data_IF_881109812041
#
_entry.id   IF_881109812041
#
_cell.length_a   1.000
_cell.length_b   1.000
_cell.length_c   1.000
_cell.angle_alpha   90.00
_cell.angle_beta   90.00
_cell.angle_gamma   90.00
#
_symmetry.space_group_name_H-M   'P 1'
#
loop_
_entity.id
_entity.type
_entity.pdbx_description
1 polymer ?
#
# COMPACT_ATOMS: atom_id res chain seq x y z
N UNK A 1 5.40 5.49 -3.99
CA UNK A 1 5.65 4.32 -5.05
C UNK A 1 4.91 4.45 -6.37
N UNK A 2 4.96 3.69 -7.34
CA UNK A 2 4.58 3.99 -8.98
C UNK A 2 3.94 2.74 -9.23
N UNK A 3 2.51 3.01 -9.62
CA UNK A 3 1.55 1.97 -10.39
C UNK A 3 2.21 1.55 -11.87
N UNK A 4 2.44 0.26 -12.36
CA UNK A 4 2.55 0.58 -13.56
C UNK A 4 1.75 -0.50 -14.27
N UNK A 5 1.08 0.30 -15.19
CA UNK A 5 -0.28 -0.42 -16.11
C UNK A 5 0.54 -1.22 -17.24
N UNK A 6 -0.48 -2.27 -16.53
CA UNK A 6 0.14 -3.71 -17.56
C UNK A 6 -1.51 -4.08 -19.03
N UNK A 7 -2.53 -3.70 -18.37
CA UNK A 7 -3.85 -3.77 -18.97
C UNK A 7 -3.84 -5.25 -18.74
N UNK A 8 -5.38 -5.09 -18.85
CA UNK A 8 -6.34 -6.74 -19.43
C UNK A 8 -7.38 -6.40 -20.44
N UNK A 9 -7.88 -7.58 -21.06
CA UNK A 9 -9.07 -7.54 -21.92
C UNK A 9 -9.98 -8.16 -21.05
N UNK A 10 -9.53 -8.06 -19.55
CA UNK A 10 -11.06 -9.23 -18.78
C UNK A 10 -11.42 -7.77 -18.57
N UNK A 11 -12.39 -7.10 -19.16
CA UNK A 11 -12.96 -5.96 -17.93
C UNK A 11 -14.24 -5.55 -18.73
N UNK A 12 -15.74 -4.78 -18.35
CA UNK A 12 -16.50 -4.57 -18.36
C UNK A 12 -16.10 -2.84 -18.90
N UNK A 13 -16.17 -2.02 -19.74
CA UNK A 13 -16.30 -0.19 -19.52
C UNK A 13 -17.32 -0.29 -18.72
N UNK A 14 -16.85 1.07 -17.94
CA UNK A 14 -18.12 1.57 -16.84
C UNK A 14 -18.59 0.47 -15.56
N UNK A 15 -19.02 1.30 -15.02
CA UNK A 15 -19.83 0.69 -13.69
C UNK A 15 -21.09 0.76 -13.80
N UNK A 16 -21.93 1.04 -14.80
CA UNK A 16 -23.23 0.75 -14.72
C UNK A 16 -23.58 2.07 -13.70
N UNK A 17 -23.30 2.68 -13.93
CA UNK A 17 -23.90 4.11 -13.17
C UNK A 17 -23.18 4.23 -11.14
N UNK A 18 -22.80 2.78 -11.18
CA UNK A 18 -22.57 3.12 -9.26
C UNK A 18 -20.97 3.64 -9.32
N UNK A 19 -21.12 4.22 -7.80
CA UNK A 19 -19.75 4.24 -7.24
C UNK A 19 -18.89 3.52 -6.42
N UNK A 20 -17.49 3.52 -6.47
CA UNK A 20 -17.17 2.49 -6.09
C UNK A 20 -16.96 2.60 -4.35
N UNK A 21 -17.36 1.34 -3.82
CA UNK A 21 -18.03 1.95 -1.72
C UNK A 21 -17.32 1.34 -1.94
N UNK A 22 -16.40 0.14 -2.10
CA UNK A 22 -15.86 -1.47 -1.27
C UNK A 22 -14.35 -1.68 -1.76
N UNK A 23 -13.29 -2.23 -1.24
CA UNK A 23 -11.98 -2.68 -1.85
C UNK A 23 -12.59 -4.29 -1.11
N UNK A 24 -11.85 -4.91 -2.58
CA UNK A 24 -12.18 -6.94 -1.82
C UNK A 24 -10.77 -7.34 -2.23
N UNK A 25 -9.86 -7.67 -1.54
CA UNK A 25 -9.05 -8.12 -1.10
C UNK A 25 -8.87 -9.32 -1.81
N UNK A 26 -7.59 -10.22 -2.68
CA UNK A 26 -7.20 -11.34 -2.86
C UNK A 26 -5.93 -11.37 -2.49
N UNK A 27 -6.01 -12.88 -3.04
CA UNK A 27 -4.82 -13.72 -3.19
C UNK A 27 -4.77 -14.63 -4.24
N UNK A 28 -3.78 -15.10 -5.29
CA UNK A 28 -3.89 -14.83 -6.52
C UNK A 28 -3.39 -16.44 -6.47
N UNK A 29 -3.44 -17.01 -5.33
CA UNK A 29 -3.03 -18.93 -5.13
C UNK A 29 -2.22 -18.88 -6.20
N UNK A 30 -1.27 -18.32 -6.89
CA UNK A 30 -0.09 -18.20 -7.90
C UNK A 30 0.90 -17.52 -7.73
N UNK A 31 1.23 -17.87 -8.82
CA UNK A 31 3.11 -17.07 -8.43
C UNK A 31 3.23 -15.87 -9.80
N UNK A 32 4.04 -14.95 -9.93
CA UNK A 32 3.94 -14.06 -11.23
C UNK A 32 5.31 -14.83 -11.98
N UNK A 33 5.11 -14.80 -13.60
CA UNK A 33 4.79 -13.97 -13.98
C UNK A 33 3.13 -14.73 -14.41
N UNK A 34 2.71 -16.15 -14.12
CA UNK A 34 2.01 -16.02 -14.13
C UNK A 34 0.32 -16.15 -13.15
N UNK A 35 0.34 -15.83 -12.41
CA UNK A 35 -1.05 -15.18 -12.10
C UNK A 35 -1.24 -13.40 -13.17
N UNK A 36 -0.64 -13.86 -13.35
CA UNK A 36 -0.78 -12.16 -14.04
C UNK A 36 -1.28 -12.50 -15.65
N UNK A 37 -0.46 -13.64 -16.32
CA UNK A 37 -1.04 -14.31 -17.66
C UNK A 37 -2.29 -14.75 -17.28
N UNK A 38 -2.35 -15.56 -15.83
CA UNK A 38 -4.23 -15.97 -16.22
C UNK A 38 -4.82 -14.60 -16.20
N UNK A 39 -5.23 -13.82 -15.36
CA UNK A 39 -5.60 -12.41 -15.69
C UNK A 39 -5.52 -11.82 -17.03
N UNK A 40 -4.53 -11.68 -17.78
CA UNK A 40 -4.61 -11.39 -19.07
C UNK A 40 -5.68 -12.11 -19.82
N UNK A 41 -5.35 -13.43 -19.77
CA UNK A 41 -5.91 -14.56 -20.61
C UNK A 41 -7.33 -14.34 -20.85
N UNK A 42 -8.10 -13.98 -22.45
CA UNK A 42 -9.46 -13.64 -22.43
C UNK A 42 -10.55 -14.73 -21.88
N UNK A 43 -9.84 -15.95 -21.60
CA UNK A 43 -10.58 -17.53 -21.46
C UNK A 43 -10.81 -17.75 -19.86
N UNK A 44 -9.81 -16.91 -19.50
CA UNK A 44 -10.35 -16.68 -17.52
C UNK A 44 -11.41 -16.21 -17.56
N UNK A 45 -11.85 -15.12 -17.99
CA UNK A 45 -12.74 -14.21 -17.56
C UNK A 45 -12.50 -13.84 -16.18
N UNK A 46 -11.66 -13.58 -15.63
CA UNK A 46 -10.96 -12.86 -14.64
C UNK A 46 -9.82 -12.15 -14.35
N UNK A 47 -9.91 -10.86 -13.68
CA UNK A 47 -9.38 -10.39 -13.73
C UNK A 47 -9.65 -9.08 -12.01
N UNK A 48 -8.33 -8.51 -11.69
CA UNK A 48 -8.49 -7.45 -10.69
C UNK A 48 -8.45 -6.34 -11.28
N UNK A 49 -8.35 -5.00 -10.64
CA UNK A 49 -8.30 -3.78 -10.94
C UNK A 49 -6.36 -3.43 -10.36
N UNK A 50 -5.62 -3.98 -9.56
CA UNK A 50 -5.05 -4.08 -9.22
C UNK A 50 -4.01 -5.42 -8.89
N UNK A 51 -2.75 -5.88 -8.94
CA UNK A 51 -1.99 -6.94 -8.64
C UNK A 51 -1.11 -6.41 -7.83
N UNK A 52 -0.46 -6.97 -6.04
CA UNK A 52 0.91 -6.40 -5.65
C UNK A 52 1.66 -7.83 -5.96
N UNK A 53 3.01 -7.44 -6.39
CA UNK A 53 3.80 -8.35 -6.32
C UNK A 53 4.63 -8.73 -5.06
N UNK A 54 5.34 -9.78 -5.03
CA UNK A 54 5.93 -10.40 -3.79
C UNK A 54 7.37 -8.63 -3.47
N UNK A 55 7.54 -8.58 -3.96
CA UNK A 55 8.87 -7.25 -4.31
C UNK A 55 8.06 -6.14 -3.94
N UNK A 56 6.95 -6.24 -3.68
CA UNK A 56 6.49 -4.17 -3.63
C UNK A 56 5.95 -3.74 -5.22
N UNK A 57 6.02 -4.21 -6.23
CA UNK A 57 5.77 -3.62 -7.43
C UNK A 57 4.10 -3.84 -7.69
N UNK A 58 3.64 -2.57 -8.01
CA UNK A 58 2.33 -2.30 -7.96
C UNK A 58 1.44 -2.77 -9.67
N UNK A 59 1.30 -3.54 -10.07
CA UNK A 59 0.74 -3.67 -11.55
C UNK A 59 -1.33 -3.34 -11.95
N UNK A 60 -1.30 -2.27 -12.62
CA UNK A 60 -2.62 -2.16 -12.72
C UNK A 60 -3.25 -2.59 -13.90
N UNK A 61 -4.22 -3.45 -13.83
CA UNK A 61 -4.99 -4.46 -15.16
C UNK A 61 -6.32 -3.70 -15.41
N UNK A 62 -7.20 -3.07 -14.65
CA UNK A 62 -8.04 -2.48 -14.83
C UNK A 62 -8.30 -1.30 -14.79
N UNK A 63 -8.98 -0.28 -15.36
CA UNK A 63 -8.93 1.51 -14.64
C UNK A 63 -10.09 1.32 -13.64
N UNK A 64 -9.75 2.08 -12.77
CA UNK A 64 -10.75 2.34 -11.76
C UNK A 64 -11.92 2.63 -11.73
N UNK A 65 -12.28 3.31 -13.06
CA UNK A 65 -13.77 3.66 -13.78
C UNK A 65 -15.00 2.94 -14.25
N UNK A 66 -13.49 1.78 -14.42
CA UNK A 66 -14.06 0.76 -15.60
C UNK A 66 -14.12 -0.76 -14.16
N UNK A 67 -15.14 -1.95 -15.03
CA UNK A 67 -15.41 -2.92 -13.75
C UNK A 67 -14.40 -4.23 -14.26
N UNK A 68 -13.47 -4.25 -13.68
CA UNK A 68 -12.92 -6.22 -13.18
C UNK A 68 -13.85 -6.95 -13.04
N UNK A 69 -13.06 -8.16 -12.78
CA UNK A 69 -14.37 -9.51 -13.00
C UNK A 69 -13.75 -10.21 -11.67
N UNK A 70 -13.42 -9.75 -10.32
CA UNK A 70 -12.63 -10.15 -9.30
C UNK A 70 -13.80 -10.87 -8.41
N UNK A 71 -14.71 -10.51 -7.78
CA UNK A 71 -15.78 -10.99 -7.25
C UNK A 71 -16.33 -12.33 -7.49
N UNK A 72 -16.31 -13.09 -9.10
CA UNK A 72 -17.29 -13.81 -9.11
C UNK A 72 -18.83 -13.50 -8.90
N UNK A 73 -19.22 -14.55 -9.14
CA UNK A 73 -20.56 -14.85 -8.17
C UNK A 73 -21.07 -14.87 -6.70
N UNK A 74 -21.41 -14.17 -6.51
CA UNK A 74 -21.81 -14.23 -4.75
C UNK A 74 -22.43 -15.61 -4.15
N UNK A 75 -22.09 -15.89 -3.04
CA UNK A 75 -22.75 -17.22 -2.69
C UNK A 75 -22.53 -16.79 -1.42
N UNK A 76 -23.56 -17.25 -0.61
CA UNK A 76 -24.16 -16.98 0.86
C UNK A 76 -23.34 -15.76 1.40
N UNK A 77 -23.32 -14.44 0.87
CA UNK A 77 -22.96 -13.55 1.08
C UNK A 77 -22.92 -12.88 3.47
N UNK A 78 -21.85 -12.67 3.84
CA UNK A 78 -21.78 -12.43 5.40
C UNK A 78 -21.52 -10.74 4.91
N UNK A 79 -21.36 -10.14 3.85
CA UNK A 79 -21.25 -8.70 3.64
C UNK A 79 -22.48 -7.95 3.37
N UNK A 80 -22.44 -6.85 3.68
CA UNK A 80 -24.01 -7.08 3.20
C UNK A 80 -23.86 -5.73 1.84
N UNK A 81 -24.69 -6.42 0.70
CA UNK A 81 -24.06 -6.17 -0.79
C UNK A 81 -24.93 -5.00 -0.60
N UNK A 82 -24.49 -3.62 -0.97
CA UNK A 82 -24.56 -2.54 -0.79
C UNK A 82 -25.77 -1.98 -1.58
N UNK A 83 -25.99 -2.59 -2.87
CA UNK A 83 -27.42 -2.27 -3.61
C UNK A 83 -27.59 -3.60 -4.48
N UNK A 84 -27.44 -4.79 -4.04
CA UNK A 84 -28.14 -5.80 -4.12
C UNK A 84 -27.57 -6.62 -5.63
N UNK A 85 -26.66 -6.16 -6.34
CA UNK A 85 -25.92 -5.91 -7.41
C UNK A 85 -24.78 -6.94 -7.11
N UNK A 86 -24.02 -7.69 -7.95
CA UNK A 86 -22.80 -8.00 -8.62
C UNK A 86 -21.18 -7.04 -7.99
N UNK A 87 -20.90 -7.33 -6.84
CA UNK A 87 -19.76 -6.82 -6.38
C UNK A 87 -19.01 -6.14 -7.26
N UNK A 88 -18.52 -6.44 -8.25
CA UNK A 88 -17.86 -5.94 -9.21
C UNK A 88 -18.03 -4.37 -9.93
N UNK A 89 -19.28 -4.35 -9.74
CA UNK A 89 -19.50 -2.80 -10.34
C UNK A 89 -19.21 -1.49 -9.24
N UNK A 90 -19.12 -1.78 -8.00
CA UNK A 90 -19.21 -1.21 -7.02
C UNK A 90 -17.72 -1.23 -5.94
N UNK A 91 -17.21 -2.31 -6.17
CA UNK A 91 -15.99 -2.34 -5.80
C UNK A 91 -14.18 -2.27 -6.17
N UNK A 92 -13.31 -2.33 -5.93
CA UNK A 92 -12.14 -1.96 -6.21
C UNK A 92 -11.35 -3.96 -5.92
N UNK A 93 -11.29 -4.81 -6.49
CA UNK A 93 -10.58 -5.80 -6.43
C UNK A 93 -8.97 -5.51 -6.48
N UNK A 94 -8.29 -6.09 -5.56
CA UNK A 94 -6.87 -6.54 -5.46
C UNK A 94 -5.95 -7.44 -5.31
N UNK A 95 -5.56 -7.93 -5.75
CA UNK A 95 -4.65 -9.33 -5.73
C UNK A 95 -3.29 -9.11 -5.25
N UNK A 96 -3.03 -10.04 -4.41
CA UNK A 96 -1.66 -10.14 -3.92
C UNK A 96 -1.20 -11.21 -4.24
N UNK A 97 -0.12 -11.37 -4.46
CA UNK A 97 1.05 -12.66 -4.87
C UNK A 97 1.00 -13.65 -4.24
N UNK A 98 0.21 -14.61 -3.76
CA UNK A 98 0.66 -15.53 -2.42
C UNK A 98 -0.10 -16.47 -2.85
N UNK A 99 0.52 -17.92 -1.98
CA UNK A 99 -0.25 -19.06 -2.42
C UNK A 99 -1.16 -19.27 -0.89
N UNK A 100 -1.76 -20.51 -0.82
CA UNK A 100 -2.54 -20.50 0.18
C UNK A 100 -1.53 -20.94 1.72
N UNK A 101 -2.02 -20.25 2.82
CA UNK A 101 -1.38 -20.11 3.78
C UNK A 101 -0.01 -19.27 3.92
N UNK A 102 0.12 -18.71 2.77
CA UNK A 102 1.01 -17.21 3.33
C UNK A 102 0.22 -16.17 3.71
N UNK A 103 1.13 -15.38 3.92
CA UNK A 103 0.86 -13.78 4.18
C UNK A 103 1.62 -12.91 3.79
N UNK A 104 1.54 -11.66 3.40
CA UNK A 104 2.58 -10.64 2.48
C UNK A 104 3.74 -10.46 2.98
N UNK A 105 4.73 -10.46 2.11
CA UNK A 105 6.06 -9.67 2.74
C UNK A 105 5.86 -8.32 3.11
N UNK A 106 6.91 -8.10 3.71
CA UNK A 106 6.80 -5.92 4.11
C UNK A 106 6.92 -5.53 2.95
N UNK A 107 7.45 -5.87 1.73
CA UNK A 107 7.43 -5.40 0.59
C UNK A 107 5.94 -5.15 -0.03
N UNK A 108 5.47 -5.91 0.04
CA UNK A 108 3.77 -6.33 -0.22
C UNK A 108 2.98 -5.45 0.25
N UNK A 109 3.40 -5.72 2.08
CA UNK A 109 2.34 -4.68 2.88
C UNK A 109 2.73 -3.22 2.69
N UNK A 110 3.93 -2.90 2.24
CA UNK A 110 3.47 -1.79 2.27
C UNK A 110 2.91 -0.94 0.90
N UNK A 111 3.81 -1.60 0.09
CA UNK A 111 2.84 -1.37 -1.29
C UNK A 111 1.18 -1.47 -1.01
N UNK A 112 0.29 -2.17 -0.40
CA UNK A 112 -0.58 -2.55 -0.15
C UNK A 112 -1.15 -1.34 0.62
N UNK A 113 -0.84 -0.89 1.81
CA UNK A 113 -0.94 -0.42 2.88
C UNK A 113 -1.14 1.33 1.63
N UNK A 114 0.23 1.76 0.89
CA UNK A 114 -0.17 3.37 0.18
C UNK A 114 -0.82 2.73 -1.03
N UNK A 115 -1.46 1.97 -1.53
CA UNK A 115 -2.20 1.84 -2.72
C UNK A 115 -3.76 1.84 -1.70
N UNK A 116 -4.02 1.45 -0.66
CA UNK A 116 -5.21 1.63 0.31
C UNK A 116 -5.64 2.79 0.60
N UNK A 117 -4.24 3.55 1.03
CA UNK A 117 -4.50 5.11 1.89
C UNK A 117 -4.77 6.16 -0.07
N UNK A 118 -4.11 5.64 -1.08
CA UNK A 118 -4.38 6.25 -2.42
C UNK A 118 -5.62 6.27 -2.84
N UNK A 119 -6.45 4.50 -2.90
CA UNK A 119 -7.72 4.70 -3.07
C UNK A 119 -8.80 5.07 -2.10
N UNK A 120 -8.64 5.27 -0.52
CA UNK A 120 -9.33 6.10 0.10
C UNK A 120 -9.46 7.29 0.20
N UNK A 121 -8.21 7.90 -0.64
CA UNK A 121 -8.04 9.55 -1.14
C UNK A 121 -8.76 9.78 -2.48
N UNK A 122 -8.91 9.06 -3.23
CA UNK A 122 -9.70 8.94 -4.63
C UNK A 122 -11.11 8.48 -4.15
N UNK A 123 -11.57 7.98 -3.55
CA UNK A 123 -12.93 7.71 -3.04
C UNK A 123 -13.49 7.07 -1.66
N UNK A 124 -14.11 8.84 -1.17
CA UNK A 124 -14.16 9.51 0.09
C UNK A 124 -15.25 8.43 0.47
N UNK A 125 -16.33 7.72 -0.27
CA UNK A 125 -17.17 6.35 0.45
C UNK A 125 -16.52 5.92 0.97
N UNK A 126 -14.92 4.91 0.47
CA UNK A 126 -14.36 4.03 1.53
C UNK A 126 -13.73 4.48 2.33
N UNK A 127 -14.08 3.81 3.74
CA UNK A 127 -13.57 4.02 5.10
C UNK A 127 -12.39 2.72 5.61
N UNK A 128 -11.75 3.17 6.26
CA UNK A 128 -10.43 1.98 6.75
C UNK A 128 -10.90 1.87 7.67
N UNK A 129 -12.26 0.69 7.19
CA UNK A 129 -13.20 -0.55 8.49
C UNK A 129 -13.40 -1.92 7.35
N UNK A 130 -13.64 -2.80 8.32
CA UNK A 130 -14.18 -3.97 8.06
C UNK A 130 -15.20 -4.27 7.36
N UNK A 131 -16.03 -3.18 6.46
CA UNK A 131 -17.46 -2.92 5.65
C UNK A 131 -16.94 -2.57 4.75
N UNK A 132 -16.14 -1.65 4.44
CA UNK A 132 -14.83 -1.40 3.16
C UNK A 132 -14.44 -1.43 2.39
N UNK A 133 -13.51 -2.38 3.29
CA UNK A 133 -12.25 -3.55 2.69
C UNK A 133 -12.37 -4.60 3.57
N UNK A 134 -12.47 -5.49 2.37
CA UNK A 134 -13.03 -6.73 2.62
C UNK A 134 -12.19 -7.50 2.13
N UNK A 135 -12.21 -9.37 2.79
CA UNK A 135 -11.75 -10.00 1.65
C UNK A 135 -12.71 -10.85 0.93
N UNK A 136 -12.67 -11.49 -0.05
CA UNK A 136 -13.47 -12.26 -0.81
C UNK A 136 -14.28 -13.33 -0.50
N UNK A 137 -13.89 -14.30 0.80
CA UNK A 137 -14.94 -14.74 1.25
C UNK A 137 -16.08 -13.80 2.28
N UNK A 138 -15.90 -12.50 2.09
CA UNK A 138 -17.50 -11.62 2.49
C UNK A 138 -18.26 -12.03 1.07
N UNK A 139 -18.29 -12.22 0.22
CA UNK A 139 -19.04 -12.24 -0.93
C UNK A 139 -19.17 -13.19 -1.00
N UNK A 140 -18.35 -14.39 -1.26
CA UNK A 140 -18.55 -15.78 -1.35
C UNK A 140 -17.84 -16.42 -0.20
N UNK A 141 -18.38 -17.16 0.52
CA UNK A 141 -18.34 -17.79 1.92
C UNK A 141 -18.52 -19.28 1.53
N UNK A 142 -18.65 -19.74 0.50
CA UNK A 142 -18.78 -21.19 0.09
C UNK A 142 -18.10 -21.64 -0.92
N UNK A 143 -17.44 -20.94 -1.83
CA UNK A 143 -16.06 -21.26 -2.78
C UNK A 143 -14.85 -20.92 -2.65
N UNK A 144 -15.26 -19.28 -1.91
CA UNK A 144 -13.97 -18.44 -1.54
C UNK A 144 -13.63 -19.11 -0.26
N UNK A 145 -14.37 -19.26 0.69
CA UNK A 145 -13.69 -19.18 2.25
C UNK A 145 -12.99 -18.40 3.07
N UNK A 146 -11.79 -18.47 2.18
CA UNK A 146 -10.39 -18.69 3.09
C UNK A 146 -9.71 -17.73 1.82
N UNK A 147 -10.17 -17.28 1.38
CA UNK A 147 -9.62 -15.87 0.36
C UNK A 147 -9.66 -14.34 1.07
N UNK A 148 -8.84 -13.75 1.53
CA UNK A 148 -7.16 -14.12 1.25
C UNK A 148 -6.31 -14.72 1.51
N UNK A 149 -6.81 -15.41 3.01
CA UNK A 149 -5.98 -16.46 4.08
C UNK A 149 -6.35 -15.66 4.96
N UNK A 150 -6.00 -16.41 6.16
CA UNK A 150 -5.49 -16.44 7.88
C UNK A 150 -4.60 -15.31 7.89
N UNK A 151 -3.74 -15.12 6.98
CA UNK A 151 -2.27 -14.55 7.50
C UNK A 151 -2.88 -13.33 6.60
N UNK A 152 -3.75 -12.57 5.82
CA UNK A 152 -4.15 -11.26 5.68
C UNK A 152 -3.79 -10.49 6.97
N UNK A 153 -2.64 -9.52 7.13
CA UNK A 153 -2.99 -8.48 8.09
C UNK A 153 -3.67 -7.63 7.92
N UNK A 154 -4.80 -8.00 8.66
CA UNK A 154 -6.48 -7.20 8.89
C UNK A 154 -6.13 -5.86 9.50
N UNK A 155 -5.88 -6.64 10.70
CA UNK A 155 -5.41 -5.89 12.23
C UNK A 155 -4.50 -4.49 12.18
N UNK A 156 -3.27 -5.18 11.51
CA UNK A 156 -2.15 -3.73 11.11
C UNK A 156 -2.29 -2.70 9.85
N UNK A 157 -3.37 -3.17 9.15
CA UNK A 157 -3.80 -2.54 7.80
C UNK A 157 -4.54 -1.34 8.55
N UNK A 158 -5.73 -1.90 9.05
CA UNK A 158 -6.28 -0.94 10.03
C UNK A 158 -5.91 -0.26 10.82
N UNK A 159 -5.15 -0.32 11.53
CA UNK A 159 -4.20 0.61 12.51
C UNK A 159 -3.61 1.26 12.12
N UNK A 160 -3.14 1.01 10.55
CA UNK A 160 -2.11 1.73 9.92
C UNK A 160 -2.61 2.70 9.15
N UNK A 161 -4.03 2.43 8.85
CA UNK A 161 -4.81 3.36 7.96
C UNK A 161 -5.75 4.60 8.94
N UNK A 162 -5.65 4.08 9.74
CA UNK A 162 -6.28 4.89 10.98
C UNK A 162 -5.53 5.73 11.70
N UNK A 163 -4.17 5.25 11.53
CA UNK A 163 -3.29 6.25 12.31
C UNK A 163 -2.93 7.64 11.42
N UNK A 164 -3.22 8.58 11.97
CA UNK A 164 -2.94 9.64 11.10
C UNK A 164 -1.81 10.77 10.46
N UNK A 165 -0.71 9.46 10.45
CA UNK A 165 0.45 9.22 10.25
C UNK A 165 0.41 9.02 8.84
N UNK A 166 -0.66 8.28 7.89
CA UNK A 166 -0.51 7.58 6.47
C UNK A 166 -1.29 9.21 5.64
N UNK A 167 -0.19 10.54 5.81
CA UNK A 167 -0.59 11.06 4.56
C UNK A 167 0.35 10.52 3.92
N UNK A 168 -0.25 10.75 2.37
CA UNK A 168 -0.34 10.00 1.45
C UNK A 168 1.25 10.97 0.51
N UNK A 169 2.11 10.31 -0.52
CA UNK A 169 2.82 10.83 -1.37
C UNK A 169 3.99 11.92 -0.98
N UNK A 170 3.12 13.23 -0.69
CA UNK A 170 3.27 13.83 -0.42
C UNK A 170 3.81 14.64 1.28
N UNK A 171 4.27 13.94 2.07
CA UNK A 171 4.18 13.99 3.43
C UNK A 171 5.69 13.41 3.72
N UNK A 172 6.98 13.22 2.92
CA UNK A 172 8.07 13.28 2.92
C UNK A 172 8.83 13.64 4.69
N UNK A 173 8.08 14.85 5.20
CA UNK A 173 8.64 15.90 5.74
C UNK A 173 8.29 14.90 6.99
N UNK A 174 7.47 14.75 7.25
CA UNK A 174 6.29 13.92 9.04
C UNK A 174 7.27 12.67 9.10
N UNK A 175 8.00 11.81 8.71
CA UNK A 175 8.64 10.51 8.62
C UNK A 175 9.93 10.49 8.35
N UNK A 176 10.50 11.91 8.10
CA UNK A 176 11.64 12.31 8.25
C UNK A 176 12.72 12.19 10.01
N UNK A 177 13.51 11.77 10.56
CA UNK A 177 14.37 11.69 11.64
C UNK A 177 15.72 12.05 11.29
N UNK A 178 16.42 13.28 12.02
CA UNK A 178 17.78 13.34 11.91
C UNK A 178 18.58 12.82 12.62
N UNK A 179 19.58 12.04 12.56
CA UNK A 179 20.51 10.76 13.25
C UNK A 179 21.56 11.74 13.71
N UNK A 180 21.69 11.75 14.57
CA UNK A 180 23.36 11.96 15.18
C UNK A 180 24.35 11.27 15.38
N UNK A 181 25.57 11.20 15.06
CA UNK A 181 26.51 10.44 15.31
C UNK A 181 27.82 11.31 15.73
N UNK A 182 27.90 11.65 16.87
CA UNK A 182 29.01 12.81 17.54
C UNK A 182 28.46 14.35 17.36
N UNK A 183 28.01 14.95 16.31
CA UNK A 183 28.07 16.27 16.26
C UNK A 183 26.41 17.02 16.70
N UNK A 184 26.42 17.07 18.07
CA UNK A 184 24.79 17.04 18.55
C UNK A 184 24.60 18.97 17.82
N UNK A 185 24.80 19.14 17.85
CA UNK A 185 24.53 21.10 17.94
C UNK A 185 24.40 21.49 16.40
N UNK A 186 25.19 20.42 15.24
CA UNK A 186 24.65 20.49 14.19
C UNK A 186 23.40 20.02 13.61
N UNK A 187 23.01 18.89 14.22
CA UNK A 187 21.74 18.28 14.08
C UNK A 187 20.68 18.77 14.90
N UNK A 188 20.93 19.38 15.99
CA UNK A 188 19.65 20.34 16.55
C UNK A 188 19.28 21.70 15.84
N UNK A 189 20.26 22.05 15.05
CA UNK A 189 20.10 23.08 13.91
C UNK A 189 19.37 22.98 13.17
N UNK A 190 19.90 21.51 12.55
CA UNK A 190 18.92 21.15 11.16
C UNK A 190 17.72 20.77 11.42
N UNK A 191 17.39 19.95 12.91
CA UNK A 191 15.82 19.50 12.79
C UNK A 191 14.87 20.78 13.46
N UNK A 192 15.63 21.68 14.09
CA UNK A 192 14.87 23.00 14.29
C UNK A 192 13.96 23.59 12.99
N UNK A 193 15.48 23.50 12.04
CA UNK A 193 15.41 24.41 10.44
C UNK A 193 13.93 23.73 9.37
N UNK A 194 13.76 22.11 9.92
CA UNK A 194 12.75 20.90 9.06
C UNK A 194 11.91 20.84 10.08
N UNK A 195 11.68 21.09 11.22
CA UNK A 195 10.61 20.91 12.00
C UNK A 195 10.57 19.34 12.48
N UNK A 196 11.78 18.66 12.29
CA UNK A 196 11.16 17.02 12.49
C UNK A 196 12.03 16.78 14.19
N UNK A 197 11.93 15.76 14.29
CA UNK A 197 12.40 15.10 15.55
C UNK A 197 13.80 14.59 15.29
N UNK A 198 14.90 14.89 16.52
CA UNK A 198 16.35 14.52 16.08
C UNK A 198 15.93 12.89 17.12
N UNK A 199 17.14 12.32 16.77
CA UNK A 199 17.26 10.49 17.42
C UNK A 199 18.99 10.52 17.58
N UNK A 200 19.20 10.28 19.20
CA UNK A 200 20.60 10.22 19.17
C UNK A 200 20.93 8.77 19.32
N UNK A 201 22.44 8.51 18.78
CA UNK A 201 22.99 7.23 18.19
C UNK A 201 22.41 5.77 19.33
N UNK A 202 23.02 7.11 20.71
CA UNK A 202 22.64 6.55 22.18
C UNK A 202 21.66 6.20 22.84
N UNK A 203 20.31 6.44 22.30
CA UNK A 203 19.23 6.30 23.05
C UNK A 203 18.77 5.08 22.62
N UNK A 204 17.80 4.62 24.10
CA UNK A 204 17.15 3.04 23.83
C UNK A 204 16.32 3.27 22.80
N UNK A 205 16.00 4.44 21.99
CA UNK A 205 14.95 4.31 20.83
C UNK A 205 15.32 4.29 19.31
N UNK A 206 16.53 3.57 19.51
CA UNK A 206 17.19 3.37 17.98
C UNK A 206 16.07 2.47 17.34
N UNK A 207 15.98 1.63 18.01
CA UNK A 207 15.22 0.39 17.48
C UNK A 207 13.65 0.83 16.57
N UNK A 208 13.08 2.13 17.32
CA UNK A 208 11.69 2.88 16.51
C UNK A 208 12.20 3.66 15.38
N UNK A 209 13.86 4.03 15.48
CA UNK A 209 14.04 5.10 13.86
C UNK A 209 14.29 4.11 12.93
N UNK A 210 14.18 3.00 12.94
CA UNK A 210 14.55 1.77 12.38
C UNK A 210 13.61 1.13 11.22
N UNK A 211 12.16 2.02 11.61
CA UNK A 211 11.11 1.86 11.18
C UNK A 211 10.77 3.05 10.25
N UNK A 212 11.35 4.32 9.91
CA UNK A 212 11.25 5.07 9.46
C UNK A 212 12.29 5.94 8.52
N UNK A 213 12.39 6.72 7.57
CA UNK A 213 12.77 7.45 6.74
C UNK A 213 14.12 8.25 7.52
N UNK A 214 15.44 8.11 7.40
CA UNK A 214 16.12 8.45 8.06
C UNK A 214 17.10 9.50 7.22
N UNK A 215 17.79 10.89 7.27
CA UNK A 215 19.02 11.84 7.39
C UNK A 215 19.70 11.37 8.37
N UNK A 216 20.97 10.81 7.88
CA UNK A 216 22.37 11.13 8.91
C UNK A 216 22.90 12.18 8.21
N UNK A 217 23.66 12.76 9.71
CA UNK A 217 24.72 13.95 9.86
C UNK A 217 25.91 13.07 10.11
N UNK A 218 26.87 13.35 8.92
CA UNK A 218 28.09 12.33 9.64
C UNK A 218 29.61 13.92 9.35
N UNK A 219 29.49 14.51 11.13
CA UNK A 219 30.65 15.68 11.00
C UNK A 219 30.90 16.86 10.69
N UNK A 220 31.34 17.61 10.85
CA UNK A 220 31.72 18.84 10.54
C UNK A 220 33.30 18.85 10.74
N UNK A 221 34.29 19.78 9.47
CA UNK A 221 35.31 19.95 9.23
C UNK A 221 35.73 21.13 10.01
N UNK A 222 36.83 21.62 10.16
CA UNK A 222 37.48 22.97 11.00
C UNK A 222 37.09 24.14 10.29
N UNK A 223 36.94 24.04 9.08
CA UNK A 223 36.13 25.20 7.75
C UNK A 223 34.48 24.91 7.71
N UNK A 224 34.14 24.63 8.99
CA UNK A 224 32.63 24.54 9.19
C UNK A 224 31.87 23.83 7.84
N UNK A 225 32.20 22.86 7.30
CA UNK A 225 31.32 22.37 6.30
C UNK A 225 30.56 21.73 6.52
N UNK A 226 29.53 21.44 6.32
CA UNK A 226 28.92 19.82 6.52
C UNK A 226 28.71 18.86 5.51
N UNK A 227 29.30 17.40 5.86
CA UNK A 227 29.09 16.45 5.13
C UNK A 227 27.87 15.51 5.04
N UNK A 228 27.46 15.17 3.79
CA UNK A 228 26.37 14.62 4.18
C UNK A 228 26.37 12.93 3.52
N UNK A 229 26.59 11.93 4.44
CA UNK A 229 26.23 10.61 3.89
C UNK A 229 25.91 10.40 2.52
N UNK A 230 25.60 10.45 1.28
CA UNK A 230 24.92 9.93 0.36
C UNK A 230 25.14 8.23 0.10
N UNK A 231 24.17 7.40 -0.40
CA UNK A 231 23.37 7.45 -1.73
C UNK A 231 22.60 7.39 -2.31
N UNK A 232 21.72 8.24 -1.76
CA UNK A 232 20.76 9.13 -2.26
C UNK A 232 19.44 8.63 -1.00
N UNK A 233 18.86 9.77 -0.28
CA UNK A 233 17.34 8.94 0.18
C UNK A 233 15.81 9.93 0.13
N UNK A 234 16.07 10.76 -1.38
CA UNK A 234 15.39 10.90 -2.24
C UNK A 234 16.09 12.08 -2.83
N UNK A 235 17.01 13.20 -2.78
CA UNK A 235 18.33 12.78 -3.44
C UNK A 235 19.01 13.55 -1.88
N UNK A 236 19.84 12.70 -0.96
CA UNK A 236 19.77 13.18 0.25
C UNK A 236 18.28 12.75 0.45
N UNK A 237 17.33 13.84 0.47
CA UNK A 237 16.24 13.50 0.18
C UNK A 237 15.40 14.63 -0.43
N UNK A 238 16.08 15.64 -1.05
CA UNK A 238 16.55 16.16 -2.43
C UNK A 238 17.35 17.42 -2.34
N UNK A 239 18.13 17.65 -1.30
CA UNK A 239 19.46 17.77 -1.39
C UNK A 239 19.90 17.12 -0.12
N UNK A 240 18.71 17.94 1.28
CA UNK A 240 18.52 16.84 2.20
C UNK A 240 16.93 17.37 1.72
N UNK A 241 16.04 18.39 0.48
CA UNK A 241 14.71 18.37 0.20
C UNK A 241 14.95 19.20 -1.13
N UNK A 242 16.09 20.41 -1.02
CA UNK A 242 16.75 21.18 -2.22
C UNK A 242 18.23 20.94 -2.11
#
# INVERSE_FOLDING_TARGET
>A
MKIEWVGTPNYRQGRSGNQVFAIINHITAGRYPGCLSWMQNPASQASSHYLVLKDGRILQLVKDEDTAWHAGLVNKPNWKLYNGKNPNLYTIGIEHEALEGEGLTDAQYQSTLWLHGQLLAKFPAIKPDSDHIIGHYRTDSVNRPNDPGAKFPWEQLFKDLKSKDLKGEEDMVDNLVIYADGDVGAALILSQKLGCPMVHKNSSNKYQAAQKHWVGVQGTNDSGNSYYAGANRTETARAVLK
#
